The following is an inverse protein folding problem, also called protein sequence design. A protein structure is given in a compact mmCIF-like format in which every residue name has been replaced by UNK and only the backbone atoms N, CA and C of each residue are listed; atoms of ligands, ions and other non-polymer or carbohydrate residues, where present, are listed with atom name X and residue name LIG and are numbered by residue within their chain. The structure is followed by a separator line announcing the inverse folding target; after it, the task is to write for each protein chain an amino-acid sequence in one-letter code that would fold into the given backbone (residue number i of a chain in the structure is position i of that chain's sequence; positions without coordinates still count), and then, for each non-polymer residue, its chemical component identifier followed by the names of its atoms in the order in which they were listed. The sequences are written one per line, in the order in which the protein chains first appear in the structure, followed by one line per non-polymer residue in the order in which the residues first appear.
data_IF_594117874170
#
_entry.id   IF_594117874170
#
_cell.length_a   1.000
_cell.length_b   1.000
_cell.length_c   1.000
_cell.angle_alpha   90.00
_cell.angle_beta   90.00
_cell.angle_gamma   90.00
#
_symmetry.space_group_name_H-M   'P 1'
#
loop_
_entity.id
_entity.type
_entity.pdbx_description
1 polymer ?
#
# COMPACT_ATOMS: atom_id res chain seq x y z
N UNK A 1 -24.19 -41.24 25.70
CA UNK A 1 -24.41 -41.04 24.14
C UNK A 1 -23.97 -39.67 23.91
N UNK A 2 -22.85 -39.54 23.09
CA UNK A 2 -22.20 -38.41 22.36
C UNK A 2 -22.37 -36.80 23.71
N UNK A 3 -20.64 -37.13 23.80
CA UNK A 3 -20.23 -35.56 23.65
C UNK A 3 -19.28 -35.87 22.73
N UNK A 4 -19.84 -34.67 21.97
CA UNK A 4 -18.55 -34.28 20.56
C UNK A 4 -18.12 -32.86 20.75
N UNK A 5 -16.64 -33.17 20.71
CA UNK A 5 -15.65 -31.98 21.05
C UNK A 5 -15.45 -31.24 19.71
N UNK A 6 -15.89 -30.25 19.10
CA UNK A 6 -14.75 -29.71 18.21
C UNK A 6 -14.00 -29.45 17.73
N UNK A 7 -13.11 -30.35 16.84
CA UNK A 7 -11.82 -29.43 16.91
C UNK A 7 -11.44 -28.73 15.77
N UNK A 8 -11.22 -27.23 16.23
CA UNK A 8 -10.75 -25.95 15.64
C UNK A 8 -9.69 -26.73 14.79
N UNK A 9 -9.36 -26.74 13.11
CA UNK A 9 -8.00 -26.92 12.71
C UNK A 9 -7.82 -25.33 12.95
N UNK A 10 -6.50 -25.20 13.44
CA UNK A 10 -5.49 -23.51 13.37
C UNK A 10 -4.91 -24.23 12.30
N UNK A 11 -4.49 -23.46 10.69
CA UNK A 11 -3.75 -23.75 10.40
C UNK A 11 -1.95 -23.92 10.74
N UNK A 12 -1.05 -24.46 10.06
CA UNK A 12 0.10 -24.93 10.50
C UNK A 12 0.85 -23.74 9.82
N UNK A 13 1.72 -22.49 10.64
CA UNK A 13 2.39 -21.37 9.86
C UNK A 13 4.01 -21.95 10.08
N UNK A 14 4.42 -21.91 8.92
CA UNK A 14 5.89 -22.28 9.17
C UNK A 14 6.83 -20.82 8.86
N UNK A 15 7.49 -20.98 9.72
CA UNK A 15 8.97 -19.93 10.62
C UNK A 15 10.39 -20.57 9.93
N UNK A 16 11.10 -19.67 9.18
CA UNK A 16 12.28 -20.13 8.34
C UNK A 16 12.88 -18.95 8.78
N UNK A 17 14.12 -18.68 8.60
CA UNK A 17 14.95 -18.28 9.14
C UNK A 17 16.51 -18.30 7.75
N UNK A 18 15.97 -17.46 6.95
CA UNK A 18 17.05 -17.28 5.84
C UNK A 18 18.63 -17.22 5.77
N UNK A 19 19.65 -18.46 5.41
CA UNK A 19 20.84 -18.61 6.19
C UNK A 19 21.26 -17.19 5.49
N UNK A 20 22.29 -16.53 6.80
CA UNK A 20 22.89 -15.27 5.91
C UNK A 20 24.62 -15.93 5.85
N UNK A 21 24.50 -16.07 3.78
CA UNK A 21 25.75 -16.75 3.50
C UNK A 21 27.12 -15.69 3.48
N UNK A 22 27.80 -16.36 4.77
CA UNK A 22 28.96 -15.68 4.70
C UNK A 22 30.63 -16.56 4.19
N UNK A 23 30.88 -16.34 3.06
CA UNK A 23 31.56 -17.45 2.40
C UNK A 23 33.16 -16.57 2.80
N UNK A 24 33.62 -17.06 3.03
CA UNK A 24 35.53 -16.65 3.49
C UNK A 24 36.55 -17.49 2.12
N UNK A 25 37.07 -17.11 1.52
CA UNK A 25 38.08 -17.98 0.14
C UNK A 25 37.50 -17.65 -1.36
N UNK A 26 37.76 -16.74 -2.08
CA UNK A 26 37.86 -16.84 -3.71
C UNK A 26 37.43 -15.28 -3.50
N UNK A 27 38.65 -14.37 -3.48
CA UNK A 27 38.79 -13.03 -3.99
C UNK A 27 38.34 -12.53 -5.36
N UNK A 28 38.45 -13.13 -6.41
CA UNK A 28 38.07 -12.47 -7.86
C UNK A 28 36.53 -12.45 -8.13
N UNK A 29 35.94 -14.02 -7.94
CA UNK A 29 34.69 -14.41 -7.74
C UNK A 29 33.09 -13.39 -7.07
N UNK A 30 34.30 -13.47 -5.70
CA UNK A 30 33.05 -12.52 -5.06
C UNK A 30 33.16 -11.57 -5.21
N UNK A 31 34.07 -10.07 -5.89
CA UNK A 31 33.73 -9.13 -6.18
C UNK A 31 32.99 -9.20 -7.50
N UNK A 32 33.20 -9.81 -8.31
CA UNK A 32 31.60 -10.25 -9.35
C UNK A 32 30.53 -10.73 -9.04
N UNK A 33 30.67 -10.99 -8.56
CA UNK A 33 29.27 -11.67 -8.29
C UNK A 33 28.58 -10.57 -6.62
N UNK A 34 29.55 -10.10 -5.97
CA UNK A 34 28.94 -8.84 -5.17
C UNK A 34 29.01 -7.49 -6.35
N UNK A 35 29.18 -6.85 -6.90
CA UNK A 35 28.49 -6.13 -7.43
C UNK A 35 27.52 -6.50 -8.63
N UNK A 36 27.01 -7.82 -8.98
CA UNK A 36 26.15 -8.01 -9.65
C UNK A 36 24.77 -8.01 -8.72
N UNK A 37 25.12 -8.26 -7.15
CA UNK A 37 24.00 -8.22 -6.87
C UNK A 37 23.32 -6.99 -6.29
N UNK A 38 25.11 -5.89 -5.70
CA UNK A 38 24.35 -4.76 -5.59
C UNK A 38 23.62 -3.81 -7.04
N UNK A 39 23.91 -4.40 -8.19
CA UNK A 39 23.30 -3.78 -9.53
C UNK A 39 21.75 -4.49 -9.61
N UNK A 40 21.64 -5.72 -9.43
CA UNK A 40 20.39 -6.13 -8.68
C UNK A 40 19.28 -5.78 -8.38
N UNK A 41 19.98 -5.50 -7.05
CA UNK A 41 19.25 -4.39 -6.08
C UNK A 41 18.85 -2.94 -6.06
N UNK A 42 20.45 -2.55 -6.51
CA UNK A 42 20.03 -0.89 -7.65
C UNK A 42 18.57 -1.46 -8.49
N UNK A 43 18.65 -1.98 -9.29
CA UNK A 43 17.61 -2.10 -10.39
C UNK A 43 16.35 -2.54 -9.83
N UNK A 44 16.09 -3.02 -8.53
CA UNK A 44 14.95 -3.42 -7.87
C UNK A 44 14.90 -2.52 -7.00
N UNK A 45 14.83 -1.28 -6.58
CA UNK A 45 14.80 -0.27 -6.08
C UNK A 45 14.73 0.37 -7.08
N UNK A 46 14.78 0.89 -7.82
CA UNK A 46 14.72 1.40 -9.38
C UNK A 46 13.30 1.04 -9.30
N UNK A 47 12.62 -0.11 -9.77
CA UNK A 47 11.37 -0.80 -9.74
C UNK A 47 10.47 -0.64 -8.91
N UNK A 48 10.81 -0.45 -7.81
CA UNK A 48 9.76 -0.39 -6.48
C UNK A 48 9.63 0.90 -6.91
N UNK A 49 10.77 1.47 -6.92
CA UNK A 49 10.22 3.52 -6.57
C UNK A 49 9.59 3.62 -7.46
N UNK A 50 9.63 3.41 -8.83
CA UNK A 50 8.90 3.74 -10.05
C UNK A 50 7.30 3.26 -9.99
N UNK A 51 7.04 2.61 -9.19
CA UNK A 51 5.81 1.66 -8.86
C UNK A 51 5.37 2.76 -7.88
N UNK A 52 6.15 2.99 -7.06
CA UNK A 52 5.40 3.17 -5.28
C UNK A 52 5.20 4.99 -5.48
N UNK A 53 6.15 5.78 -6.16
CA UNK A 53 6.43 7.20 -6.59
C UNK A 53 4.38 7.48 -6.68
N UNK A 54 3.62 7.31 -7.80
CA UNK A 54 2.76 7.82 -7.95
C UNK A 54 1.31 7.39 -6.61
N UNK A 55 1.87 6.45 -5.83
CA UNK A 55 0.85 6.13 -4.67
C UNK A 55 1.28 7.06 -3.58
N UNK A 56 2.66 8.04 -3.60
CA UNK A 56 2.87 8.91 -2.49
C UNK A 56 2.13 10.05 -2.10
N UNK A 57 1.65 10.40 -1.28
CA UNK A 57 0.61 12.16 -0.72
C UNK A 57 2.05 13.21 -1.07
N UNK A 58 2.19 13.42 -2.11
CA UNK A 58 2.71 15.05 -2.32
C UNK A 58 2.69 16.23 -1.57
N UNK A 59 1.11 16.78 -1.26
CA UNK A 59 0.81 16.89 -0.58
C UNK A 59 1.01 17.11 1.18
N UNK A 60 1.67 15.94 1.68
CA UNK A 60 1.72 15.27 2.67
C UNK A 60 3.47 15.39 2.54
N UNK A 61 4.26 15.60 1.79
CA UNK A 61 5.47 15.56 1.65
C UNK A 61 5.87 14.18 1.97
N UNK A 62 5.07 13.24 2.02
CA UNK A 62 5.53 11.88 2.14
C UNK A 62 5.27 11.26 3.64
N UNK A 63 5.52 12.29 4.37
CA UNK A 63 5.18 11.88 6.21
C UNK A 63 4.57 11.06 6.39
N UNK A 64 3.19 11.14 5.95
CA UNK A 64 1.59 10.65 6.38
C UNK A 64 1.68 11.32 7.76
N UNK A 65 1.84 12.02 8.33
CA UNK A 65 2.13 12.79 9.70
C UNK A 65 0.78 13.97 9.78
N UNK A 66 -0.29 13.87 10.22
CA UNK A 66 -1.25 14.76 10.08
C UNK A 66 -0.93 16.39 10.25
N UNK A 67 -1.52 17.77 9.19
CA UNK A 67 -0.86 18.69 9.62
C UNK A 67 -2.20 19.32 9.83
N UNK A 68 -2.12 20.72 10.48
CA UNK A 68 -3.19 21.44 10.40
C UNK A 68 -2.99 22.45 8.86
N UNK A 69 -3.81 22.51 8.00
CA UNK A 69 -4.06 23.44 7.32
C UNK A 69 -5.27 24.16 7.26
N UNK A 70 -5.42 25.17 6.23
CA UNK A 70 -6.63 26.18 6.25
C UNK A 70 -7.75 25.27 5.23
N UNK A 71 -9.00 24.72 5.58
CA UNK A 71 -9.82 24.52 4.69
C UNK A 71 -11.03 25.61 4.57
N UNK A 72 -12.03 25.37 3.88
CA UNK A 72 -12.50 26.57 3.57
C UNK A 72 -13.96 25.53 3.57
N UNK A 73 -14.97 26.02 4.33
CA UNK A 73 -16.54 25.49 4.49
C UNK A 73 -17.81 26.57 4.19
N UNK A 74 -18.54 25.76 3.42
CA UNK A 74 -19.60 27.20 3.63
C UNK A 74 -20.31 26.87 4.76
N UNK A 75 -20.60 28.61 4.97
CA UNK A 75 -21.46 29.35 6.06
C UNK A 75 -21.95 30.36 5.86
N UNK A 76 -22.53 30.95 7.32
CA UNK A 76 -23.26 31.61 7.50
C UNK A 76 -23.03 33.08 8.50
N UNK A 77 -23.14 34.02 7.74
CA UNK A 77 -22.63 35.64 8.16
C UNK A 77 -23.66 36.55 8.90
N UNK A 78 -23.62 36.80 9.57
CA UNK A 78 -24.64 38.09 10.17
C UNK A 78 -24.52 39.29 9.41
N UNK A 79 -23.61 39.54 8.21
CA UNK A 79 -23.67 40.36 7.38
C UNK A 79 -22.90 40.15 5.85
N UNK A 80 -23.38 40.88 4.69
CA UNK A 80 -23.50 40.55 3.65
C UNK A 80 -22.08 40.07 2.92
N UNK A 81 -22.26 39.09 2.35
CA UNK A 81 -21.08 38.20 1.78
C UNK A 81 -20.57 38.93 0.60
N UNK A 82 -19.74 38.82 -0.20
CA UNK A 82 -19.85 39.45 -1.90
C UNK A 82 -20.07 38.17 -2.61
N UNK A 83 -19.95 36.53 -1.80
CA UNK A 83 -20.43 35.42 -2.78
C UNK A 83 -21.86 34.98 -3.09
N UNK A 84 -22.58 35.58 -1.51
CA UNK A 84 -23.90 35.38 -1.85
C UNK A 84 -24.50 36.38 -2.66
N UNK A 85 -24.42 35.70 -4.05
CA UNK A 85 -25.71 36.58 -5.15
C UNK A 85 -27.26 36.62 -4.88
N UNK A 86 -27.33 35.21 -4.18
CA UNK A 86 -29.12 35.37 -3.89
C UNK A 86 -29.24 36.10 -2.26
N UNK A 87 -28.43 36.69 -1.91
CA UNK A 87 -29.30 37.64 -1.04
C UNK A 87 -29.69 39.01 -1.29
N UNK A 88 -29.51 39.70 -2.85
CA UNK A 88 -29.61 40.37 -3.37
C UNK A 88 -31.30 40.33 -4.24
N UNK A 89 -31.26 39.32 -4.45
CA UNK A 89 -32.85 39.09 -4.89
C UNK A 89 -33.85 38.69 -4.28
N UNK A 90 -33.34 38.22 -3.13
CA UNK A 90 -34.11 38.28 -1.75
C UNK A 90 -35.21 39.63 -1.12
N UNK A 91 -34.10 40.54 -1.18
CA UNK A 91 -34.16 42.09 -0.95
C UNK A 91 -34.97 42.48 -1.79
N UNK A 92 -34.57 42.01 -3.52
CA UNK A 92 -35.56 42.89 -4.67
C UNK A 92 -37.06 42.65 -4.25
N UNK A 93 -37.42 41.45 -4.09
CA UNK A 93 -38.66 40.71 -3.68
C UNK A 93 -38.94 41.07 -2.23
N UNK A 94 -38.20 41.88 -1.69
CA UNK A 94 -38.99 42.05 0.02
C UNK A 94 -38.52 41.82 1.09
N UNK A 95 -38.02 40.62 0.86
CA UNK A 95 -37.30 39.63 1.79
C UNK A 95 -35.99 40.41 2.44
N UNK A 96 -35.87 40.23 3.66
CA UNK A 96 -34.97 41.08 4.15
C UNK A 96 -34.01 39.58 5.38
N UNK A 97 -32.80 39.17 5.08
CA UNK A 97 -31.73 38.35 5.07
C UNK A 97 -31.04 38.59 6.04
N UNK A 98 -31.24 37.87 7.19
CA UNK A 98 -30.61 38.10 9.05
C UNK A 98 -29.09 37.43 8.60
N UNK A 99 -29.22 36.12 7.86
CA UNK A 99 -27.61 35.53 7.15
C UNK A 99 -27.19 35.25 5.76
N UNK A 100 -26.06 35.63 5.62
CA UNK A 100 -25.76 35.83 4.34
C UNK A 100 -24.61 34.47 4.15
N UNK A 101 -24.68 33.56 2.75
CA UNK A 101 -23.84 32.50 2.64
C UNK A 101 -22.38 32.67 2.34
N UNK A 102 -21.56 32.17 3.10
CA UNK A 102 -20.19 32.45 2.89
C UNK A 102 -19.80 31.44 3.06
N UNK A 103 -17.30 31.93 2.56
CA UNK A 103 -16.56 30.62 3.04
C UNK A 103 -15.96 30.93 3.77
N UNK A 104 -15.92 30.39 4.59
CA UNK A 104 -15.47 30.73 5.68
C UNK A 104 -14.26 29.99 6.06
N UNK A 105 -12.73 30.03 5.77
CA UNK A 105 -11.54 29.56 6.74
C UNK A 105 -11.47 29.03 7.74
N UNK A 106 -11.44 27.78 8.14
CA UNK A 106 -11.31 27.33 9.13
C UNK A 106 -10.34 26.39 9.23
N UNK A 107 -9.23 26.67 10.74
CA UNK A 107 -8.68 25.15 10.72
C UNK A 107 -8.72 23.66 10.73
N UNK A 108 -8.15 22.78 9.77
CA UNK A 108 -8.89 21.76 9.10
C UNK A 108 -7.62 20.91 9.51
N UNK A 109 -7.45 19.57 10.09
CA UNK A 109 -6.62 19.08 10.30
C UNK A 109 -6.76 17.77 9.10
N UNK A 110 -5.50 17.85 7.70
CA UNK A 110 -5.26 17.08 6.56
C UNK A 110 -4.41 15.99 7.17
N UNK A 111 -4.77 14.85 7.28
CA UNK A 111 -4.75 13.60 7.30
C UNK A 111 -3.73 12.36 6.03
N UNK A 112 -2.42 12.57 6.26
CA UNK A 112 -1.65 11.77 5.26
C UNK A 112 -1.56 10.58 5.47
N UNK A 113 -1.31 9.71 4.28
CA UNK A 113 -1.41 8.21 4.02
C UNK A 113 0.03 7.69 4.10
N UNK A 114 0.09 6.86 4.20
CA UNK A 114 1.62 6.52 3.63
C UNK A 114 1.89 5.43 2.90
N UNK A 115 2.08 4.68 2.03
CA UNK A 115 1.89 3.78 1.06
C UNK A 115 2.00 2.41 1.84
N UNK A 116 0.98 1.38 1.77
CA UNK A 116 1.20 0.15 2.35
C UNK A 116 2.07 -0.46 1.35
N UNK A 117 2.65 -1.67 1.52
CA UNK A 117 3.44 -2.76 0.65
C UNK A 117 2.46 -3.90 1.21
N UNK A 118 2.37 -4.25 0.37
CA UNK A 118 1.53 -6.25 0.30
C UNK A 118 2.31 -6.84 -0.42
N UNK A 119 3.61 -7.89 0.03
CA UNK A 119 4.56 -8.53 -0.27
C UNK A 119 4.38 -10.12 -0.42
N UNK A 120 3.88 -10.59 -1.43
CA UNK A 120 4.04 -12.00 -2.17
C UNK A 120 4.74 -13.05 -1.36
N UNK A 121 4.92 -13.86 -0.69
CA UNK A 121 6.05 -14.93 0.42
C UNK A 121 5.70 -16.16 -0.34
N UNK A 122 4.59 -16.36 -1.22
CA UNK A 122 4.60 -17.74 -1.74
C UNK A 122 5.54 -18.62 -2.14
N UNK A 123 5.99 -20.01 -2.27
CA UNK A 123 6.95 -20.58 -2.93
C UNK A 123 7.83 -20.44 -3.97
N UNK A 124 7.28 -19.29 -4.97
CA UNK A 124 7.05 -19.11 -6.41
C UNK A 124 8.20 -17.75 -5.80
N UNK A 125 7.74 -17.03 -5.02
CA UNK A 125 8.85 -15.47 -4.76
C UNK A 125 10.14 -15.85 -3.89
N UNK A 126 10.19 -17.32 -3.29
CA UNK A 126 11.45 -17.87 -2.46
C UNK A 126 12.54 -17.12 -2.56
N UNK A 127 12.97 -17.17 -3.70
CA UNK A 127 14.20 -16.72 -4.75
C UNK A 127 14.40 -15.89 -5.15
N UNK A 128 13.40 -14.62 -4.81
CA UNK A 128 13.78 -13.18 -5.39
C UNK A 128 13.33 -12.63 -3.45
N UNK A 129 12.90 -13.12 -2.13
CA UNK A 129 12.85 -12.43 -0.84
C UNK A 129 13.75 -11.93 -0.92
N UNK A 130 15.33 -12.49 -0.77
CA UNK A 130 16.41 -11.93 0.16
C UNK A 130 16.84 -10.61 -0.86
N UNK A 131 16.32 -10.65 -2.34
CA UNK A 131 16.47 -9.16 -3.04
C UNK A 131 15.49 -8.16 -2.81
N UNK A 132 14.55 -8.79 -2.73
CA UNK A 132 13.14 -8.06 -2.13
C UNK A 132 13.21 -7.01 -0.78
N UNK A 133 13.54 -7.93 0.08
CA UNK A 133 13.67 -7.13 1.57
C UNK A 133 15.02 -6.46 1.38
N UNK A 134 16.20 -6.48 1.10
CA UNK A 134 17.05 -5.50 0.71
C UNK A 134 16.96 -4.59 0.03
N UNK A 135 15.70 -4.38 -1.53
CA UNK A 135 15.51 -3.29 -1.97
C UNK A 135 14.30 -2.40 -1.10
N UNK A 136 13.38 -3.15 -0.34
CA UNK A 136 12.20 -2.08 0.40
C UNK A 136 12.85 -0.89 1.65
N UNK A 137 14.30 -1.65 2.55
CA UNK A 137 14.48 -1.17 3.37
C UNK A 137 15.20 0.37 2.91
N UNK A 138 15.70 0.87 1.93
CA UNK A 138 16.09 1.79 1.49
C UNK A 138 14.80 3.07 1.48
N UNK A 139 13.67 2.46 1.07
CA UNK A 139 12.67 2.94 0.61
C UNK A 139 11.57 3.23 1.82
N UNK A 140 11.82 2.67 3.32
CA UNK A 140 10.95 2.25 4.42
C UNK A 140 10.38 3.83 4.62
N UNK A 141 10.94 4.99 4.30
CA UNK A 141 10.41 6.44 4.60
C UNK A 141 9.48 7.21 4.40
N UNK A 142 9.39 6.35 3.25
CA UNK A 142 7.66 6.58 2.30
C UNK A 142 6.89 5.37 2.70
N UNK A 143 7.66 4.49 3.01
CA UNK A 143 6.26 3.19 3.87
C UNK A 143 5.68 3.12 4.72
N UNK A 144 4.96 2.64 5.03
CA UNK A 144 3.84 2.14 6.06
C UNK A 144 5.07 1.78 7.38
N UNK A 145 5.26 1.51 8.39
CA UNK A 145 6.09 1.17 9.34
C UNK A 145 6.32 -0.12 9.69
N UNK A 146 4.95 -0.71 8.76
CA UNK A 146 5.19 -2.76 8.55
C UNK A 146 5.00 -2.83 7.16
N UNK A 147 5.31 -3.97 6.44
CA UNK A 147 5.13 -4.59 5.33
C UNK A 147 3.98 -6.01 5.65
N UNK A 148 3.19 -5.82 4.36
CA UNK A 148 2.50 -6.97 4.41
C UNK A 148 2.43 -8.25 3.59
N UNK A 149 3.39 -9.28 4.57
CA UNK A 149 3.62 -10.30 3.67
C UNK A 149 2.23 -11.07 3.61
N UNK A 150 1.97 -11.39 2.62
CA UNK A 150 0.06 -12.88 2.39
C UNK A 150 0.86 -13.63 1.22
N UNK A 151 0.12 -14.92 1.61
CA UNK A 151 0.27 -16.24 1.10
C UNK A 151 -1.10 -16.35 0.86
N UNK A 152 -1.79 -17.29 1.72
CA UNK A 152 -3.19 -17.27 1.97
C UNK A 152 -3.66 -16.52 3.07
N UNK A 153 -2.67 -15.59 3.44
CA UNK A 153 -3.45 -14.70 4.49
C UNK A 153 -2.32 -13.44 5.13
N UNK A 154 -2.84 -12.16 5.24
CA UNK A 154 -1.49 -11.33 5.74
C UNK A 154 -1.14 -11.23 7.09
N UNK A 155 0.15 -11.22 7.07
CA UNK A 155 1.09 -11.06 8.69
C UNK A 155 1.38 -9.85 8.55
N UNK A 156 1.70 -8.94 9.35
CA UNK A 156 2.49 -8.00 9.30
C UNK A 156 3.70 -8.24 10.10
N UNK A 157 5.01 -8.18 9.26
CA UNK A 157 6.36 -7.73 9.48
C UNK A 157 7.03 -6.69 9.61
N UNK A 158 7.69 -6.14 10.66
CA UNK A 158 8.62 -5.15 10.78
C UNK A 158 9.89 -4.68 10.18
N UNK A 159 10.28 -3.77 10.35
CA UNK A 159 11.94 -3.60 9.37
C UNK A 159 12.84 -4.23 9.92
N UNK A 160 12.74 -4.72 11.37
CA UNK A 160 13.82 -5.72 12.17
C UNK A 160 13.35 -7.09 11.89
N UNK A 161 12.51 -7.20 11.60
CA UNK A 161 12.17 -8.25 11.07
C UNK A 161 12.74 -8.81 9.79
N UNK A 162 12.58 -7.99 8.95
CA UNK A 162 12.75 -7.72 7.55
C UNK A 162 14.10 -8.04 7.40
N UNK A 163 14.78 -7.12 7.88
CA UNK A 163 16.12 -6.92 7.93
C UNK A 163 17.05 -8.21 8.22
N UNK A 164 16.15 -9.59 9.64
CA UNK A 164 16.53 -10.54 9.87
C UNK A 164 16.10 -11.69 8.78
N UNK A 165 15.62 -11.20 7.93
CA UNK A 165 15.57 -12.48 7.09
C UNK A 165 13.92 -13.30 6.92
N UNK A 166 13.15 -12.84 7.87
CA UNK A 166 12.20 -13.59 8.67
C UNK A 166 10.95 -13.25 7.50
N UNK A 167 10.78 -15.00 6.99
CA UNK A 167 9.59 -15.28 6.66
C UNK A 167 8.70 -16.12 7.19
N UNK A 168 7.38 -16.19 6.98
CA UNK A 168 6.11 -16.30 7.27
C UNK A 168 5.33 -16.60 6.04
N UNK A 169 4.69 -18.11 5.77
CA UNK A 169 4.60 -18.20 4.33
C UNK A 169 3.92 -19.27 5.30
N UNK A 170 2.58 -19.43 4.24
CA UNK A 170 1.70 -20.78 3.95
C UNK A 170 1.63 -21.58 2.79
N UNK A 171 2.81 -21.05 1.83
CA UNK A 171 2.91 -21.76 0.84
C UNK A 171 1.75 -21.91 -0.37
N UNK A 172 0.98 -21.66 -0.22
CA UNK A 172 -0.59 -20.98 -1.09
C UNK A 172 -0.41 -19.75 -1.62
N UNK A 173 -0.94 -19.48 -2.36
CA UNK A 173 -1.58 -17.55 -2.87
C UNK A 173 -2.64 -17.23 -2.87
N UNK A 174 -3.44 -16.31 -2.26
CA UNK A 174 -4.91 -16.15 -2.63
C UNK A 174 -4.44 -14.46 -1.96
N UNK A 175 -5.33 -13.97 -3.36
CA UNK A 175 -5.18 -12.48 -3.50
C UNK A 175 -6.51 -11.85 -2.73
N UNK A 176 -7.53 -12.44 -2.25
CA UNK A 176 -8.64 -11.85 -1.93
C UNK A 176 -8.47 -11.32 -0.93
N UNK A 177 -7.86 -12.06 0.32
CA UNK A 177 -6.73 -11.54 1.43
C UNK A 177 -6.43 -10.25 1.56
N UNK A 178 -5.48 -10.28 0.35
CA UNK A 178 -4.96 -8.57 0.41
C UNK A 178 -6.37 -7.64 0.23
N UNK A 179 -7.05 -7.88 -0.66
CA UNK A 179 -8.20 -6.56 -0.70
C UNK A 179 -9.28 -7.00 0.58
N UNK A 180 -9.18 -7.58 1.33
CA UNK A 180 -10.00 -7.49 2.18
C UNK A 180 -9.21 -6.95 3.55
N UNK A 181 -7.88 -7.28 3.64
CA UNK A 181 -7.41 -6.56 4.57
C UNK A 181 -7.18 -4.86 4.33
N UNK A 182 -6.71 -4.97 2.94
CA UNK A 182 -7.48 -3.36 2.68
C UNK A 182 -8.69 -2.64 2.63
N UNK A 183 -9.77 -3.41 3.00
CA UNK A 183 -10.92 -3.01 3.24
C UNK A 183 -11.12 -2.68 4.09
N UNK A 184 -11.16 -4.07 4.97
CA UNK A 184 -11.37 -3.67 6.55
C UNK A 184 -10.82 -3.07 7.54
N UNK A 185 -9.04 -2.35 7.15
CA UNK A 185 -8.14 -1.59 7.80
C UNK A 185 -8.54 -0.11 7.19
N UNK A 186 -9.54 -0.16 6.34
CA UNK A 186 -9.42 1.48 5.72
C UNK A 186 -8.51 2.11 5.00
N UNK A 187 -7.23 1.48 4.77
CA UNK A 187 -6.20 1.93 3.94
C UNK A 187 -6.80 2.54 2.11
N UNK A 188 -5.80 3.21 1.77
CA UNK A 188 -6.32 3.94 0.71
C UNK A 188 -5.18 3.98 -0.23
N UNK A 189 -3.66 3.42 -0.16
CA UNK A 189 -2.36 3.92 -0.69
C UNK A 189 -1.72 2.61 -0.48
N UNK A 190 -1.59 1.46 -1.71
CA UNK A 190 -0.93 0.06 -1.70
C UNK A 190 -0.20 -0.24 -3.05
N UNK A 191 0.69 -0.78 -2.48
CA UNK A 191 1.81 -1.75 -3.61
C UNK A 191 1.51 -2.85 -3.54
N UNK A 192 1.08 -3.69 -4.80
CA UNK A 192 1.34 -4.98 -3.88
C UNK A 192 2.30 -5.49 -5.17
N UNK A 193 3.03 -6.78 -4.18
CA UNK A 193 4.21 -7.06 -5.14
C UNK A 193 4.16 -8.70 -5.32
N UNK A 194 4.29 -8.99 -6.24
CA UNK A 194 4.00 -10.52 -6.76
C UNK A 194 4.83 -10.74 -7.61
N UNK A 195 4.84 -12.56 -8.42
CA UNK A 195 4.95 -12.79 -9.05
C UNK A 195 3.68 -12.65 -10.46
N UNK A 196 2.41 -12.71 -9.76
CA UNK A 196 1.67 -12.15 -10.77
C UNK A 196 0.45 -13.52 -10.83
N UNK A 197 0.78 -14.94 -10.02
CA UNK A 197 0.21 -16.01 -10.28
C UNK A 197 -1.14 -15.92 -8.60
N UNK A 198 -1.78 -14.92 -8.61
CA UNK A 198 -2.38 -15.00 -6.77
C UNK A 198 -3.48 -15.21 -6.81
N UNK A 199 -4.39 -15.79 -8.13
CA UNK A 199 -5.74 -15.62 -8.53
C UNK A 199 -6.63 -14.42 -8.63
N UNK A 200 -7.88 -14.64 -9.12
CA UNK A 200 -8.82 -13.31 -8.80
C UNK A 200 -9.55 -12.57 -8.05
N UNK A 201 -9.31 -11.81 -8.40
CA UNK A 201 -9.78 -10.78 -7.09
C UNK A 201 -11.23 -10.77 -6.93
N UNK A 202 -12.21 -10.79 -6.46
CA UNK A 202 -13.90 -10.96 -6.00
C UNK A 202 -13.99 -9.30 -6.00
N UNK A 203 -14.87 -9.41 -7.43
CA UNK A 203 -15.57 -8.21 -8.26
C UNK A 203 -16.63 -7.62 -6.92
N UNK A 204 -16.83 -7.86 -5.95
CA UNK A 204 -17.47 -7.23 -4.81
C UNK A 204 -16.27 -6.18 -4.09
N UNK A 205 -14.72 -6.82 -3.73
CA UNK A 205 -13.90 -5.96 -3.63
C UNK A 205 -13.77 -5.04 -4.35
N UNK A 206 -13.58 -5.41 -5.88
CA UNK A 206 -13.30 -4.27 -6.97
C UNK A 206 -13.74 -3.27 -6.84
N UNK A 207 -15.48 -3.54 -6.80
CA UNK A 207 -16.57 -2.31 -6.91
C UNK A 207 -15.98 -1.50 -5.20
N UNK A 208 -15.88 -1.91 -4.15
CA UNK A 208 -15.47 -1.66 -3.13
C UNK A 208 -14.68 -0.49 -2.77
N UNK A 209 -13.50 -1.00 -3.27
CA UNK A 209 -12.22 -0.37 -3.13
C UNK A 209 -12.52 0.78 -4.46
N UNK A 210 -12.81 0.47 -5.57
CA UNK A 210 -13.00 1.78 -6.43
C UNK A 210 -13.86 2.59 -5.88
N UNK A 211 -14.88 2.48 -5.56
CA UNK A 211 -15.85 3.20 -4.65
C UNK A 211 -15.12 4.32 -3.98
N UNK A 212 -14.37 3.77 -2.69
CA UNK A 212 -13.45 4.45 -2.00
C UNK A 212 -12.39 5.48 -2.46
N UNK A 213 -12.16 4.90 -3.68
CA UNK A 213 -10.73 5.62 -4.58
C UNK A 213 -9.23 5.21 -3.88
N UNK A 214 -9.26 3.70 -3.63
CA UNK A 214 -8.28 3.34 -3.62
C UNK A 214 -7.03 3.32 -4.14
N UNK A 215 -6.01 3.68 -4.18
CA UNK A 215 -4.82 3.67 -5.19
C UNK A 215 -3.74 2.42 -5.06
N UNK A 216 -4.23 1.52 -5.83
CA UNK A 216 -3.19 0.05 -5.46
C UNK A 216 -2.50 -0.04 -7.02
N UNK A 217 -1.14 0.13 -6.91
CA UNK A 217 -0.43 -0.23 -7.74
C UNK A 217 0.10 -2.17 -7.67
N UNK A 218 0.72 -2.65 -9.20
CA UNK A 218 1.06 -3.59 -8.71
C UNK A 218 2.79 -3.99 -9.29
N UNK A 219 3.65 -4.64 -8.19
CA UNK A 219 4.85 -4.79 -9.09
C UNK A 219 4.81 -6.59 -9.20
N UNK A 220 4.86 -6.82 -10.55
CA UNK A 220 5.07 -7.94 -11.15
C UNK A 220 6.47 -8.94 -11.42
N UNK A 221 7.06 -9.65 -11.81
CA UNK A 221 8.00 -10.27 -12.02
C UNK A 221 7.08 -10.12 -13.97
N UNK A 222 8.80 -10.31 -14.17
CA UNK A 222 8.43 -9.71 -16.15
C UNK A 222 7.43 -10.83 -16.53
N UNK A 223 7.52 -12.18 -16.33
CA UNK A 223 6.35 -13.55 -16.76
C UNK A 223 5.62 -13.29 -16.13
N UNK A 224 5.25 -12.26 -15.04
CA UNK A 224 3.68 -12.49 -14.25
C UNK A 224 2.55 -11.79 -14.99
N UNK A 225 1.11 -12.91 -14.48
CA UNK A 225 0.19 -12.09 -15.59
C UNK A 225 -0.48 -10.99 -14.75
N UNK A 226 -0.72 -9.78 -15.67
CA UNK A 226 -1.13 -8.64 -14.81
C UNK A 226 -2.93 -8.72 -14.86
N UNK A 227 -3.54 -10.07 -15.39
CA UNK A 227 -4.97 -9.49 -15.29
C UNK A 227 -5.65 -9.72 -14.12
N UNK A 228 -5.27 -9.98 -12.65
CA UNK A 228 -5.68 -9.78 -11.74
C UNK A 228 -5.68 -8.67 -11.51
N UNK A 229 -5.18 -7.65 -11.48
CA UNK A 229 -5.42 -5.90 -11.35
C UNK A 229 -6.24 -5.37 -12.27
N UNK A 230 -6.85 -6.04 -13.22
CA UNK A 230 -7.49 -4.88 -14.07
C UNK A 230 -8.59 -4.69 -13.34
N UNK A 231 -8.93 -4.84 -12.24
CA UNK A 231 -10.35 -4.19 -12.01
C UNK A 231 -9.83 -3.25 -10.70
N UNK A 232 -8.41 -2.83 -10.45
CA UNK A 232 -8.12 -2.42 -9.33
C UNK A 232 -7.55 -0.65 -9.70
N UNK A 233 -7.89 0.38 -9.51
CA UNK A 233 -7.61 1.40 -9.38
C UNK A 233 -5.95 1.68 -9.33
N UNK A 234 -5.39 1.42 -10.48
CA UNK A 234 -3.64 1.78 -10.33
C UNK A 234 -2.84 1.81 -11.44
N UNK A 235 -1.92 1.46 -11.20
CA UNK A 235 -1.20 0.82 -12.29
C UNK A 235 -0.33 -0.23 -12.19
N UNK A 236 -0.03 -1.51 -13.07
CA UNK A 236 0.85 -2.30 -13.21
C UNK A 236 1.90 -1.98 -13.56
N UNK A 237 3.58 -2.34 -13.24
CA UNK A 237 4.58 -2.38 -13.16
C UNK A 237 5.31 -3.70 -13.13
N UNK A 238 6.35 -4.16 -14.33
CA UNK A 238 7.14 -4.96 -14.16
C UNK A 238 8.58 -4.91 -13.76
N UNK A 239 9.05 -6.10 -13.18
CA UNK A 239 10.00 -5.79 -12.46
C UNK A 239 11.46 -6.36 -13.66
N UNK A 240 11.99 -5.32 -13.41
CA UNK A 240 13.18 -5.83 -14.32
C UNK A 240 14.46 -7.01 -14.12
N UNK A 241 14.27 -8.26 -15.02
CA UNK A 241 14.94 -9.34 -14.64
C UNK A 241 16.56 -8.97 -14.65
N UNK A 242 17.13 -9.47 -13.63
CA UNK A 242 18.65 -8.69 -13.19
C UNK A 242 19.14 -10.17 -13.14
#
# INVERSE_FOLDING_TARGET
MFQGFLHLHLPFLFQQQLPFFIGRDQGMEAESFGIEVRDARRQLVASIRKALLPLLDRTGGFSGAARMQTGSMETTLPFRSQTDRRAGVFEACGAEPLFFKALSQIPEIQRFEKAHVYLDVSGSMMDDLPLLYGALLPLRKWLYPKIHAFSTSVSDIGYEQLKNGKVISTQGTEIDCVTQHLLKENLRRALIITDGWVGEIPTTHCKELGKRRVRINSLITEDGDPEFAAGLNGTVHRMVKY
#
